data_IF_446078195234
#
_entry.id   IF_446078195234
#
_cell.length_a   1.000
_cell.length_b   1.000
_cell.length_c   1.000
_cell.angle_alpha   90.00
_cell.angle_beta   90.00
_cell.angle_gamma   90.00
#
_symmetry.space_group_name_H-M   'P 1'
#
loop_
_entity.id
_entity.type
_entity.pdbx_description
1 polymer ?
#
# COMPACT_ATOMS: atom_id res chain seq x y z
N UNK A 1 9.14 -14.45 5.89
CA UNK A 1 8.13 -13.25 5.86
C UNK A 1 6.79 -13.54 6.22
N UNK A 2 6.13 -12.94 6.65
CA UNK A 2 4.75 -13.24 7.17
C UNK A 2 3.92 -12.29 6.21
N UNK A 3 2.83 -12.46 5.86
CA UNK A 3 2.00 -12.04 5.13
C UNK A 3 0.75 -11.64 5.58
N UNK A 4 -0.11 -10.35 6.26
CA UNK A 4 -1.22 -10.59 6.67
C UNK A 4 -2.25 -9.86 6.11
N UNK A 5 -3.55 -10.32 5.36
CA UNK A 5 -4.12 -9.50 4.62
C UNK A 5 -5.49 -9.40 5.37
N UNK A 6 -5.87 -7.95 5.61
CA UNK A 6 -7.03 -7.20 6.40
C UNK A 6 -8.29 -7.23 5.25
N UNK A 7 -9.26 -8.53 5.14
CA UNK A 7 -10.52 -8.31 4.53
C UNK A 7 -11.99 -8.31 4.98
N UNK A 8 -12.81 -8.06 4.39
CA UNK A 8 -13.91 -7.79 4.60
C UNK A 8 -15.21 -7.32 3.81
N UNK A 9 -15.75 -7.73 3.15
CA UNK A 9 -16.76 -7.37 2.02
C UNK A 9 -17.65 -5.98 2.53
N UNK A 10 -17.67 -5.72 3.70
CA UNK A 10 -18.47 -4.71 4.21
C UNK A 10 -17.44 -3.53 4.24
N UNK A 11 -18.25 -2.18 3.67
CA UNK A 11 -17.89 -0.74 4.23
C UNK A 11 -17.57 -0.69 5.22
N UNK A 12 -16.97 0.58 5.96
CA UNK A 12 -16.71 1.15 6.97
C UNK A 12 -16.34 -0.01 8.14
N UNK A 13 -16.01 -0.52 8.18
CA UNK A 13 -15.31 -1.87 9.56
C UNK A 13 -14.19 -1.53 9.60
N UNK A 14 -13.40 -0.35 9.92
CA UNK A 14 -12.26 -0.25 10.04
C UNK A 14 -11.06 -0.73 9.65
N UNK A 15 -10.77 -1.81 8.30
CA UNK A 15 -9.91 -2.49 6.91
C UNK A 15 -8.95 -1.69 7.18
N UNK A 16 -8.59 -0.47 6.37
CA UNK A 16 -7.76 0.55 6.88
C UNK A 16 -7.00 1.33 7.86
N UNK A 17 -7.86 1.66 8.44
CA UNK A 17 -7.53 1.68 9.97
C UNK A 17 -6.80 0.95 10.62
N UNK A 18 -7.16 -0.53 10.32
CA UNK A 18 -6.58 -1.61 10.69
C UNK A 18 -4.78 -1.42 10.60
N UNK A 19 -5.22 -1.54 9.12
CA UNK A 19 -3.91 -2.15 8.23
C UNK A 19 -2.99 -0.84 8.69
N UNK A 20 -3.25 0.32 8.75
CA UNK A 20 -2.03 1.32 8.95
C UNK A 20 -1.72 1.20 10.50
N UNK A 21 -2.58 1.27 11.24
CA UNK A 21 -1.83 1.23 12.58
C UNK A 21 -1.21 -0.15 13.05
N UNK A 22 -1.96 -1.55 12.44
CA UNK A 22 -0.96 -2.72 12.82
C UNK A 22 0.73 -2.55 12.20
N UNK A 23 0.18 -1.94 10.96
CA UNK A 23 1.99 -1.80 10.13
C UNK A 23 2.76 -0.81 10.79
N UNK A 24 2.26 0.25 11.42
CA UNK A 24 2.83 1.50 12.03
C UNK A 24 3.20 1.10 13.48
N UNK A 25 1.87 0.18 14.22
CA UNK A 25 2.76 -0.52 15.53
C UNK A 25 3.66 -1.54 15.18
N UNK A 26 3.35 -2.34 14.53
CA UNK A 26 4.59 -3.61 14.01
C UNK A 26 6.16 -2.76 13.34
N UNK A 27 6.13 -2.08 13.11
CA UNK A 27 7.63 -0.87 12.47
C UNK A 27 7.71 -0.64 14.58
N UNK A 28 6.80 0.16 14.77
CA UNK A 28 7.83 0.67 15.92
C UNK A 28 8.41 -0.51 17.32
N UNK A 29 7.48 -1.46 17.00
CA UNK A 29 8.38 -3.20 17.34
C UNK A 29 9.46 -3.03 16.62
N UNK A 30 10.49 -2.36 15.66
CA UNK A 30 11.64 -2.70 15.13
C UNK A 30 11.14 -3.77 13.64
N UNK A 31 9.62 -4.13 13.71
CA UNK A 31 10.06 -5.43 12.39
C UNK A 31 9.76 -3.86 11.16
N UNK A 32 10.67 -4.94 9.71
CA UNK A 32 10.37 -4.38 7.99
C UNK A 32 8.55 -4.44 7.87
N UNK A 33 8.39 -3.41 7.79
CA UNK A 33 7.15 -4.03 7.39
C UNK A 33 6.70 -3.19 5.83
N UNK A 34 5.83 -3.72 4.68
CA UNK A 34 5.60 -3.34 3.87
C UNK A 34 4.14 -3.26 3.82
N UNK A 35 3.38 -2.23 3.76
CA UNK A 35 1.71 -2.01 3.45
C UNK A 35 1.52 -1.79 2.26
N UNK A 36 0.86 -2.56 1.78
CA UNK A 36 -0.05 -3.13 0.49
C UNK A 36 -1.43 -2.41 0.32
N UNK A 37 -1.85 -1.05 -0.68
CA UNK A 37 -2.81 -1.35 -0.49
C UNK A 37 -3.44 -1.40 -1.90
N UNK A 38 -4.76 -2.31 -1.54
CA UNK A 38 -5.41 -2.95 -2.89
C UNK A 38 -6.76 -2.66 -3.16
N UNK A 39 -7.26 -1.04 -3.05
CA UNK A 39 -8.55 -0.63 -2.27
C UNK A 39 -8.12 0.26 -3.95
N UNK A 40 -9.22 0.43 -4.70
CA UNK A 40 -9.06 1.74 -5.70
C UNK A 40 -9.61 3.17 -5.33
N UNK A 41 -10.30 2.56 -4.20
CA UNK A 41 -10.25 3.83 -3.04
C UNK A 41 -8.90 4.85 -2.54
N UNK A 42 -7.90 4.08 -2.79
CA UNK A 42 -6.90 4.44 -2.06
C UNK A 42 -6.53 5.08 -0.75
N UNK A 43 -7.64 4.48 0.13
CA UNK A 43 -7.48 4.91 1.57
C UNK A 43 -6.14 5.43 2.75
N UNK A 44 -5.61 3.84 1.81
CA UNK A 44 -4.45 3.35 2.52
C UNK A 44 -3.30 4.47 2.29
N UNK A 45 -3.42 4.86 0.89
CA UNK A 45 -2.32 5.49 0.14
C UNK A 45 -2.27 7.34 0.75
N UNK A 46 -3.69 7.02 0.56
CA UNK A 46 -4.40 8.92 1.68
C UNK A 46 -3.99 9.05 2.57
N UNK A 47 -4.50 8.02 3.81
CA UNK A 47 -4.12 7.86 5.17
C UNK A 47 -2.53 7.81 5.62
N UNK A 48 -1.89 7.79 4.84
CA UNK A 48 -0.40 7.88 5.03
C UNK A 48 0.31 8.78 4.12
N UNK A 49 -0.64 9.95 3.63
CA UNK A 49 -0.11 11.28 3.52
C UNK A 49 0.34 11.27 1.88
N UNK A 50 0.11 10.63 1.23
CA UNK A 50 0.40 10.35 -0.59
C UNK A 50 -1.33 10.47 -1.07
N UNK A 51 -1.01 12.16 -1.88
CA UNK A 51 -2.00 12.02 -3.19
C UNK A 51 -1.96 11.17 -4.39
N UNK A 52 -3.30 10.19 -4.38
CA UNK A 52 -3.13 8.74 -5.51
C UNK A 52 -3.18 9.20 -6.18
N UNK A 53 -3.87 10.83 -6.62
CA UNK A 53 -4.35 10.97 -8.65
C UNK A 53 -2.62 11.73 -8.81
N UNK A 54 -2.15 11.82 -7.87
CA UNK A 54 -0.38 12.33 -8.41
C UNK A 54 0.69 11.20 -8.31
N UNK A 55 0.12 9.87 -8.33
CA UNK A 55 0.73 8.77 -8.07
C UNK A 55 0.92 7.78 -9.73
N UNK A 56 2.65 8.34 -10.42
CA UNK A 56 2.26 7.60 -11.90
C UNK A 56 3.08 6.24 -11.52
N UNK A 57 3.14 5.53 -10.12
CA UNK A 57 3.33 4.43 -10.18
C UNK A 57 2.55 3.71 -8.91
N UNK A 58 1.96 3.03 -9.01
CA UNK A 58 1.30 1.94 -8.28
C UNK A 58 0.85 0.57 -7.95
N UNK A 59 0.10 -0.13 -7.74
CA UNK A 59 0.27 -1.65 -6.96
C UNK A 59 -0.57 -2.17 -8.31
N UNK A 60 -1.14 -0.91 -9.42
CA UNK A 60 -1.55 -1.46 -10.57
C UNK A 60 -0.62 -2.40 -11.58
N UNK A 61 0.46 -1.43 -11.62
CA UNK A 61 1.20 -1.78 -12.55
C UNK A 61 2.17 -2.95 -12.23
N UNK A 62 2.50 -3.14 -10.73
CA UNK A 62 2.67 -4.75 -10.58
C UNK A 62 2.29 -5.90 -10.75
N UNK A 63 0.70 -5.72 -10.65
CA UNK A 63 -0.45 -6.63 -11.10
C UNK A 63 -0.46 -6.53 -12.12
N UNK A 64 -0.17 -5.60 -13.54
CA UNK A 64 -0.52 -6.05 -14.72
C UNK A 64 0.11 -7.07 -15.54
N UNK A 65 -0.29 -8.07 -16.18
CA UNK A 65 0.00 -9.33 -16.91
C UNK A 65 1.48 -9.07 -17.73
N UNK A 66 2.35 -10.29 -17.05
CA UNK A 66 3.68 -10.76 -17.74
C UNK A 66 4.09 -9.82 -19.22
N UNK A 67 3.21 -9.73 -20.20
CA UNK A 67 2.86 -9.15 -21.76
C UNK A 67 3.06 -7.45 -21.32
N UNK A 68 2.58 -6.97 -20.67
CA UNK A 68 2.57 -5.14 -20.64
C UNK A 68 3.74 -4.92 -20.79
N UNK A 69 3.81 -3.85 -21.30
CA UNK A 69 5.03 -2.84 -21.38
C UNK A 69 5.24 -1.71 -19.76
N UNK A 70 4.24 -2.00 -19.84
CA UNK A 70 4.01 -0.72 -17.96
C UNK A 70 4.28 -1.82 -16.84
N UNK A 71 4.59 -3.05 -16.71
CA UNK A 71 4.67 -3.99 -15.73
C UNK A 71 5.93 -3.59 -14.87
N UNK A 72 5.81 -3.19 -13.69
CA UNK A 72 6.76 -2.96 -12.87
C UNK A 72 7.18 -3.85 -12.03
N UNK A 73 8.34 -4.08 -11.44
CA UNK A 73 8.61 -4.83 -10.38
C UNK A 73 8.16 -4.01 -8.95
N UNK A 74 7.59 -5.47 -7.95
CA UNK A 74 7.18 -4.08 -6.72
C UNK A 74 7.97 -3.56 -5.95
N UNK A 75 9.24 -3.55 -6.01
CA UNK A 75 10.34 -2.50 -5.66
C UNK A 75 10.41 -1.21 -6.25
N UNK A 76 9.63 -0.96 -7.92
CA UNK A 76 9.42 0.60 -7.53
C UNK A 76 8.56 0.93 -7.73
N UNK A 77 7.61 0.63 -6.76
CA UNK A 77 6.75 1.22 -6.56
C UNK A 77 6.52 1.42 -5.32
N UNK A 78 7.62 1.01 -4.64
CA UNK A 78 7.56 1.27 -2.96
C UNK A 78 7.92 2.34 -2.54
N UNK A 79 6.94 3.23 -1.60
CA UNK A 79 7.64 4.71 -1.04
C UNK A 79 7.82 4.08 0.38
N UNK A 80 9.02 5.03 1.00
CA UNK A 80 9.48 4.64 2.01
C UNK A 80 9.03 5.88 2.90
N UNK A 81 8.28 5.59 4.27
CA UNK A 81 7.82 6.45 4.67
C UNK A 81 8.91 7.14 5.54
N UNK A 82 8.80 8.41 6.18
CA UNK A 82 9.63 9.37 6.82
C UNK A 82 8.78 9.36 8.64
N UNK A 83 8.28 8.38 8.92
CA UNK A 83 7.63 8.80 10.20
C UNK A 83 8.08 8.43 11.57
N UNK A 84 9.59 7.57 11.39
CA UNK A 84 10.37 6.92 12.74
C UNK A 84 11.31 7.21 12.58
N UNK A 85 12.35 7.09 13.20
CA UNK A 85 13.96 7.49 13.13
C UNK A 85 14.11 6.11 12.35
N UNK A 86 13.78 4.90 12.72
CA UNK A 86 14.32 3.74 12.10
C UNK A 86 13.79 3.43 10.60
N UNK A 87 12.82 4.43 10.12
CA UNK A 87 12.28 4.56 8.47
C UNK A 87 12.26 3.10 8.41
N UNK A 88 11.45 2.20 8.58
CA UNK A 88 11.30 0.79 8.63
C UNK A 88 9.86 0.19 8.17
N UNK A 89 9.03 1.41 7.85
CA UNK A 89 7.51 0.89 7.45
C UNK A 89 7.73 2.52 5.79
N UNK A 90 7.26 1.15 4.98
CA UNK A 90 7.12 1.11 3.47
C UNK A 90 5.90 1.14 2.61
N UNK A 91 5.19 1.85 2.08
CA UNK A 91 3.88 1.90 1.33
C UNK A 91 4.49 1.18 -0.70
N UNK A 92 3.31 -0.13 -0.63
CA UNK A 92 3.17 0.17 -2.22
C UNK A 92 1.49 0.70 -2.14
N UNK A 93 1.97 2.02 -2.63
CA UNK A 93 0.19 2.59 -3.26
C UNK A 93 -0.30 2.10 -4.15
N UNK A 94 -2.16 2.58 -4.14
CA UNK A 94 -2.80 2.31 -4.62
C UNK A 94 -3.66 3.62 -5.31
N UNK A 95 -4.50 3.69 -6.49
CA UNK A 95 -4.87 4.79 -7.10
C UNK A 95 -6.28 4.63 -7.69
N UNK A 96 -6.93 5.70 -8.61
CA UNK A 96 -8.65 4.88 -9.06
C UNK A 96 -8.54 4.44 -10.01
N UNK A 97 -7.04 4.01 -10.64
CA UNK A 97 -6.97 3.00 -11.52
C UNK A 97 -6.95 1.79 -11.65
N UNK A 98 -7.10 1.33 -10.50
CA UNK A 98 -6.65 0.31 -9.91
C UNK A 98 -8.19 -0.69 -9.88
N UNK A 99 -9.22 0.43 -9.98
CA UNK A 99 -10.74 0.10 -10.26
C UNK A 99 -10.54 -0.60 -11.88
N UNK A 100 -9.87 -0.44 -12.82
CA UNK A 100 -10.18 -1.25 -14.11
C UNK A 100 -9.40 -2.65 -14.03
N UNK A 101 -9.17 -3.18 -13.34
CA UNK A 101 -7.80 -4.21 -12.92
C UNK A 101 -9.20 -5.56 -12.88
#
# INVERSE_FOLDING_TARGET
MRIISIANQKGGVAKTTTTINLGASLAALGRKVLLIDLDPQAHTTLGLGFEPDTLSKTILHVLEPHRSKNKLKLEEVIIKLKINSENNLFLAPSNIDFASA
#
